data_IF_839828200825
#
_entry.id   IF_839828200825
#
_cell.length_a   1.000
_cell.length_b   1.000
_cell.length_c   1.000
_cell.angle_alpha   90.00
_cell.angle_beta   90.00
_cell.angle_gamma   90.00
#
_symmetry.space_group_name_H-M   'P 1'
#
loop_
_entity.id
_entity.type
_entity.pdbx_description
1 polymer ?
#
# COMPACT_ATOMS: atom_id res chain seq x y z
N UNK A 1 40.93 1.97 0.65
CA UNK A 1 41.12 3.38 0.96
C UNK A 1 39.79 3.80 1.47
N UNK A 2 39.56 4.37 2.75
CA UNK A 2 38.26 4.91 2.74
C UNK A 2 38.37 6.48 1.78
N UNK A 3 37.30 5.98 0.44
CA UNK A 3 36.49 6.55 0.34
C UNK A 3 35.95 8.21 0.61
N UNK A 4 36.41 9.01 1.23
CA UNK A 4 36.00 10.61 2.04
C UNK A 4 35.05 11.11 0.99
N UNK A 5 33.89 10.37 0.37
CA UNK A 5 33.16 11.61 -0.66
C UNK A 5 32.43 13.28 0.71
N UNK A 6 32.78 13.87 -0.07
CA UNK A 6 31.75 15.13 0.30
C UNK A 6 30.18 14.25 -0.02
N UNK A 7 29.50 14.53 1.08
CA UNK A 7 27.81 14.67 1.27
C UNK A 7 27.29 15.34 1.70
N UNK A 8 26.37 16.60 0.98
CA UNK A 8 25.45 17.64 1.48
C UNK A 8 23.89 17.16 1.91
N UNK A 9 23.54 17.56 2.83
CA UNK A 9 22.23 17.46 2.83
C UNK A 9 21.25 17.43 1.70
N UNK A 10 20.17 17.16 0.93
CA UNK A 10 19.72 17.06 -0.47
C UNK A 10 18.93 18.44 -0.70
N UNK A 11 18.48 19.38 0.81
CA UNK A 11 17.96 20.65 0.57
C UNK A 11 18.95 21.94 0.18
N UNK A 12 20.17 21.50 -0.34
CA UNK A 12 21.12 23.09 -0.36
C UNK A 12 21.20 22.87 -2.11
N UNK A 13 20.73 22.41 -2.70
CA UNK A 13 20.66 22.04 -4.59
C UNK A 13 19.54 22.99 -5.45
N UNK A 14 19.78 23.60 -6.20
CA UNK A 14 18.80 23.91 -7.19
C UNK A 14 18.27 23.00 -8.17
N UNK A 15 19.30 21.56 -8.08
CA UNK A 15 18.80 20.53 -9.32
C UNK A 15 17.50 19.98 -9.52
N UNK A 16 17.04 19.82 -10.46
CA UNK A 16 16.01 19.47 -10.65
C UNK A 16 15.55 17.58 -9.88
N UNK A 17 16.48 16.42 -10.01
CA UNK A 17 16.40 15.41 -8.95
C UNK A 17 16.42 15.35 -7.54
N UNK A 18 17.02 16.42 -7.33
CA UNK A 18 17.35 16.79 -5.82
C UNK A 18 15.75 17.83 -5.04
N UNK A 19 15.61 18.68 -5.89
CA UNK A 19 13.97 19.66 -5.47
C UNK A 19 13.09 18.43 -5.99
N UNK A 20 12.94 17.34 -6.63
CA UNK A 20 12.15 15.55 -6.58
C UNK A 20 12.25 15.31 -4.78
N UNK A 21 13.30 15.02 -4.08
CA UNK A 21 13.02 14.63 -3.02
C UNK A 21 12.51 15.42 -1.84
N UNK A 22 12.80 16.50 -2.21
CA UNK A 22 11.93 17.50 -1.27
C UNK A 22 10.38 17.11 -1.40
N UNK A 23 9.71 16.76 -2.77
CA UNK A 23 8.60 16.45 -2.86
C UNK A 23 7.93 15.54 -2.50
N UNK A 24 8.85 14.37 -2.02
CA UNK A 24 8.32 12.82 -1.56
C UNK A 24 8.54 12.79 -0.07
N UNK A 25 7.35 12.48 0.44
CA UNK A 25 7.18 11.88 1.47
C UNK A 25 8.46 10.59 1.95
N UNK A 26 9.43 10.69 2.12
CA UNK A 26 10.39 9.44 2.05
C UNK A 26 9.63 8.70 2.94
N UNK A 27 9.14 8.80 3.77
CA UNK A 27 9.20 8.14 5.20
C UNK A 27 8.15 6.84 5.05
N UNK A 28 7.18 7.02 3.44
CA UNK A 28 6.11 6.16 2.63
C UNK A 28 6.64 5.37 1.89
N UNK A 29 8.40 5.65 1.43
CA UNK A 29 8.84 4.31 0.04
C UNK A 29 9.98 3.36 1.02
N UNK A 30 10.16 1.93 0.57
CA UNK A 30 11.57 1.85 1.32
C UNK A 30 12.42 1.95 0.51
N UNK A 31 13.68 1.10 0.30
CA UNK A 31 15.05 1.65 0.01
C UNK A 31 14.97 1.27 -1.22
N UNK A 32 14.31 0.52 -1.93
CA UNK A 32 14.52 0.38 -3.19
C UNK A 32 13.14 1.08 -4.07
N UNK A 33 11.96 1.27 -3.10
CA UNK A 33 10.87 2.18 -3.77
C UNK A 33 11.61 3.75 -4.11
N UNK A 34 12.18 4.43 -2.81
CA UNK A 34 12.08 5.54 -2.68
C UNK A 34 13.36 6.38 -3.89
N UNK A 35 14.04 5.78 -4.35
CA UNK A 35 14.74 6.52 -5.65
C UNK A 35 14.19 5.99 -6.74
N UNK A 36 13.47 5.03 -6.93
CA UNK A 36 12.62 5.12 -8.52
C UNK A 36 11.43 6.56 -8.68
N UNK A 37 11.12 6.07 -6.98
CA UNK A 37 9.99 7.92 -7.35
C UNK A 37 10.66 8.44 -7.42
N UNK A 38 11.47 9.53 -6.97
CA UNK A 38 12.57 10.43 -7.21
C UNK A 38 13.02 10.68 -8.80
N UNK A 39 12.91 9.47 -9.94
CA UNK A 39 13.65 9.56 -11.13
C UNK A 39 11.92 9.78 -11.73
N UNK A 40 10.69 9.01 -11.10
CA UNK A 40 9.59 9.07 -11.70
C UNK A 40 8.84 10.88 -11.33
N UNK A 41 8.96 11.51 -10.40
CA UNK A 41 8.21 12.76 -10.12
C UNK A 41 9.14 13.58 -10.76
N UNK A 42 10.83 13.07 -11.07
CA UNK A 42 11.52 14.20 -12.26
C UNK A 42 11.48 13.99 -13.51
N UNK A 43 10.68 12.87 -13.64
CA UNK A 43 9.99 12.93 -15.69
C UNK A 43 8.39 13.24 -15.79
N UNK A 44 7.61 12.83 -14.54
CA UNK A 44 6.46 13.20 -15.06
C UNK A 44 6.15 14.18 -13.85
N UNK A 45 6.66 14.76 -13.06
CA UNK A 45 5.94 15.88 -12.28
C UNK A 45 5.84 15.43 -10.92
N UNK A 46 5.71 16.32 -9.89
CA UNK A 46 5.22 15.91 -8.26
C UNK A 46 4.33 15.02 -8.02
N UNK A 47 4.66 13.85 -6.93
CA UNK A 47 3.73 13.39 -6.82
C UNK A 47 3.16 12.19 -7.61
N UNK A 48 4.20 11.80 -8.96
CA UNK A 48 3.78 10.91 -9.69
C UNK A 48 4.00 9.27 -8.87
N UNK A 49 5.35 9.43 -7.78
CA UNK A 49 5.55 8.84 -6.98
C UNK A 49 4.52 8.20 -6.25
N UNK A 50 3.34 8.66 -5.89
CA UNK A 50 2.27 8.15 -5.32
C UNK A 50 1.44 6.70 -5.81
N UNK A 51 1.59 7.09 -7.28
CA UNK A 51 0.80 5.77 -7.70
C UNK A 51 1.30 4.63 -7.82
N UNK A 52 2.34 4.02 -6.57
CA UNK A 52 2.95 3.05 -6.12
C UNK A 52 1.92 2.99 -5.11
N UNK A 53 1.08 3.45 -4.56
CA UNK A 53 0.25 3.09 -3.87
C UNK A 53 -1.06 2.63 -4.27
N UNK A 54 -1.03 2.61 -5.71
CA UNK A 54 -2.27 1.77 -6.26
C UNK A 54 -1.98 0.65 -5.69
N UNK A 55 -0.97 -0.18 -5.34
CA UNK A 55 -1.07 -1.95 -4.80
C UNK A 55 -0.86 -1.75 -3.61
N UNK A 56 -2.01 -2.44 -3.00
CA UNK A 56 -1.89 -2.89 -1.37
C UNK A 56 -2.24 -4.60 -1.48
N UNK A 57 -1.05 -5.18 -1.02
CA UNK A 57 -1.23 -6.97 -1.39
C UNK A 57 -0.92 -7.27 0.49
N UNK A 58 -1.44 -7.65 0.76
CA UNK A 58 -1.06 -9.35 2.03
C UNK A 58 -0.67 -10.47 0.88
N UNK A 59 0.75 -11.13 0.71
CA UNK A 59 0.89 -11.76 0.26
C UNK A 59 1.94 -12.42 0.72
N UNK A 60 2.15 -12.92 1.62
CA UNK A 60 2.91 -13.70 2.76
C UNK A 60 3.48 -14.68 2.19
N UNK A 61 5.09 -14.69 2.43
CA UNK A 61 5.92 -16.26 2.13
C UNK A 61 6.81 -16.35 2.65
N UNK A 62 7.59 -17.78 2.65
CA UNK A 62 8.51 -18.47 3.32
C UNK A 62 9.70 -18.18 2.62
N UNK A 63 10.21 -17.60 3.38
CA UNK A 63 12.04 -16.91 3.08
C UNK A 63 13.18 -18.21 3.45
N UNK A 64 13.54 -18.47 1.78
CA UNK A 64 14.87 -19.75 2.46
C UNK A 64 15.73 -19.36 3.11
N UNK A 65 15.37 -18.61 3.87
CA UNK A 65 16.62 -17.99 4.72
C UNK A 65 16.23 -17.76 6.20
N UNK A 66 14.74 -17.47 6.32
CA UNK A 66 14.27 -17.59 7.42
C UNK A 66 13.03 -18.90 8.04
N UNK A 67 12.84 -19.16 8.70
CA UNK A 67 11.30 -20.26 8.87
C UNK A 67 10.50 -19.04 9.60
N UNK A 68 10.73 -17.97 9.25
CA UNK A 68 9.26 -17.03 9.44
C UNK A 68 9.04 -16.60 8.23
N UNK A 69 7.35 -16.26 8.04
CA UNK A 69 7.32 -15.52 6.29
C UNK A 69 7.21 -14.18 6.93
N UNK A 70 7.26 -13.56 5.72
CA UNK A 70 8.08 -12.26 5.07
C UNK A 70 6.73 -12.36 4.37
N UNK A 71 6.46 -10.37 4.20
CA UNK A 71 5.58 -9.74 2.87
C UNK A 71 6.59 -9.14 2.07
N UNK A 72 8.50 -9.34 2.78
CA UNK A 72 9.33 -8.88 1.84
C UNK A 72 9.22 -9.17 0.56
N UNK A 73 9.59 -8.39 -0.58
CA UNK A 73 9.68 -9.38 -2.32
C UNK A 73 11.02 -8.77 -2.24
N UNK A 74 11.64 -9.75 -3.16
CA UNK A 74 13.22 -9.63 -3.52
C UNK A 74 13.02 -8.56 -4.30
N UNK A 75 14.29 -7.87 -4.42
CA UNK A 75 14.34 -6.60 -5.37
C UNK A 75 14.27 -6.79 -6.59
N UNK A 76 14.55 -7.74 -7.30
CA UNK A 76 14.05 -7.88 -9.04
C UNK A 76 12.95 -7.65 -8.97
N UNK A 77 11.99 -8.30 -8.15
CA UNK A 77 10.37 -8.32 -8.10
C UNK A 77 9.72 -7.12 -7.76
N UNK A 78 10.12 -6.55 -6.47
CA UNK A 78 9.82 -5.19 -6.36
C UNK A 78 9.91 -4.23 -7.87
N UNK A 79 11.34 -4.01 -8.52
CA UNK A 79 11.56 -3.41 -9.81
C UNK A 79 10.78 -3.70 -10.69
N UNK A 80 10.49 -4.76 -10.82
CA UNK A 80 9.64 -5.18 -12.27
C UNK A 80 7.87 -4.55 -11.89
N UNK A 81 7.27 -4.77 -10.46
CA UNK A 81 6.25 -4.25 -10.57
C UNK A 81 6.21 -2.49 -10.02
N UNK A 82 7.51 -1.80 -10.13
CA UNK A 82 7.46 -0.30 -10.30
C UNK A 82 7.32 0.33 -11.63
N UNK A 83 7.49 -0.11 -12.17
CA UNK A 83 7.94 0.34 -13.44
C UNK A 83 6.15 0.82 -13.86
N UNK A 84 5.41 0.24 -14.31
CA UNK A 84 4.34 0.32 -14.89
C UNK A 84 3.23 1.86 -13.91
N UNK A 85 3.47 1.60 -12.52
CA UNK A 85 2.92 2.65 -11.73
C UNK A 85 3.08 3.89 -11.74
N UNK A 86 4.99 3.81 -11.83
CA UNK A 86 5.84 4.89 -12.18
C UNK A 86 5.60 5.68 -13.47
N UNK A 87 4.89 5.06 -14.19
CA UNK A 87 5.90 5.61 -15.57
C UNK A 87 6.71 5.45 -16.60
N UNK A 88 7.39 4.59 -15.87
CA UNK A 88 8.96 4.20 -15.93
C UNK A 88 9.22 2.71 -16.68
N UNK A 89 10.03 2.49 -17.86
CA UNK A 89 10.56 1.35 -18.14
C UNK A 89 11.53 0.94 -17.84
N UNK A 90 11.53 0.56 -16.30
CA UNK A 90 12.89 -0.20 -15.37
C UNK A 90 13.38 -1.74 -16.05
N UNK A 91 14.64 -1.57 -16.91
CA UNK A 91 15.17 -3.05 -17.61
C UNK A 91 16.44 -3.29 -16.58
N UNK A 92 16.09 -4.21 -16.00
CA UNK A 92 17.22 -4.67 -15.22
C UNK A 92 18.53 -5.22 -15.65
N UNK A 93 19.64 -5.11 -15.67
CA UNK A 93 20.71 -5.87 -16.57
C UNK A 93 21.79 -6.69 -15.54
N UNK A 94 22.05 -7.26 -15.68
CA UNK A 94 23.06 -8.15 -15.11
C UNK A 94 23.89 -7.79 -14.70
N UNK A 95 24.39 -8.26 -13.04
CA UNK A 95 25.48 -7.75 -11.97
C UNK A 95 26.15 -7.82 -12.62
N UNK A 96 26.89 -6.39 -11.90
CA UNK A 96 28.56 -6.45 -12.48
C UNK A 96 29.50 -6.02 -10.90
N UNK A 97 30.48 -6.80 -10.81
CA UNK A 97 31.13 -6.91 -9.58
C UNK A 97 32.59 -5.83 -9.84
N UNK A 98 32.57 -5.09 -11.19
CA UNK A 98 33.71 -3.93 -11.32
C UNK A 98 32.86 -2.82 -11.34
N UNK A 99 33.29 -1.58 -9.90
CA UNK A 99 32.88 -0.58 -10.22
C UNK A 99 33.14 0.24 -11.34
N UNK A 100 34.33 0.21 -11.98
CA UNK A 100 34.68 1.04 -13.10
C UNK A 100 33.30 0.59 -14.35
N UNK A 101 33.38 -0.84 -14.78
CA UNK A 101 32.12 -1.11 -15.87
C UNK A 101 30.60 -0.64 -15.27
N UNK A 102 30.13 -0.74 -13.82
CA UNK A 102 29.29 0.36 -13.71
C UNK A 102 28.71 1.56 -13.71
N UNK A 103 30.31 2.46 -14.19
CA UNK A 103 30.35 3.99 -14.10
C UNK A 103 30.27 4.32 -15.66
N UNK A 104 30.69 3.29 -16.21
CA UNK A 104 30.45 3.06 -17.81
C UNK A 104 29.03 3.20 -18.33
N UNK A 105 28.00 2.27 -17.66
CA UNK A 105 26.99 2.74 -18.14
C UNK A 105 25.87 4.01 -17.74
N UNK A 106 26.31 4.84 -16.61
CA UNK A 106 26.10 6.04 -16.46
C UNK A 106 25.54 6.66 -17.50
N UNK A 107 24.81 7.00 -18.18
CA UNK A 107 23.74 8.47 -19.03
C UNK A 107 24.94 9.25 -19.67
N UNK A 108 25.75 9.89 -20.71
CA UNK A 108 26.00 11.00 -20.77
C UNK A 108 24.81 12.03 -20.84
N UNK A 109 25.10 13.00 -20.16
CA UNK A 109 24.48 14.19 -19.75
C UNK A 109 22.60 13.79 -18.83
N UNK A 110 22.95 14.36 -17.64
CA UNK A 110 21.87 15.00 -17.15
C UNK A 110 21.17 13.87 -16.82
N UNK A 111 21.09 12.14 -17.46
CA UNK A 111 20.74 10.93 -16.71
C UNK A 111 21.58 10.65 -15.56
N UNK A 112 20.25 9.85 -14.55
CA UNK A 112 20.73 9.21 -13.46
C UNK A 112 20.45 7.65 -13.83
N UNK A 113 21.43 6.47 -13.49
CA UNK A 113 21.68 5.33 -13.55
C UNK A 113 20.99 4.59 -12.10
N UNK A 114 19.77 4.48 -12.43
CA UNK A 114 19.44 3.66 -11.08
C UNK A 114 20.32 2.19 -10.58
N UNK A 115 20.94 2.09 -9.53
CA UNK A 115 21.12 0.98 -9.28
C UNK A 115 20.87 0.48 -7.84
N UNK A 116 21.04 -0.91 -7.79
CA UNK A 116 20.71 -1.46 -6.80
C UNK A 116 22.24 -2.24 -6.44
N UNK A 117 22.68 -1.89 -5.12
CA UNK A 117 23.88 -2.35 -4.90
C UNK A 117 23.61 -2.90 -3.07
N UNK A 118 24.89 -3.19 -2.63
CA UNK A 118 25.30 -4.07 -0.96
C UNK A 118 24.87 -2.30 -0.26
N UNK A 119 23.78 -1.73 0.96
CA UNK A 119 24.14 -1.05 1.80
C UNK A 119 25.40 -0.98 2.68
N UNK A 120 25.99 -2.31 2.97
CA UNK A 120 27.26 -2.36 3.77
C UNK A 120 28.62 -1.39 3.27
N UNK A 121 28.54 -1.31 1.84
CA UNK A 121 29.52 -0.63 0.79
C UNK A 121 29.06 0.92 0.57
N UNK A 122 28.26 1.07 1.53
CA UNK A 122 27.79 3.01 0.95
C UNK A 122 27.99 3.59 2.32
N UNK A 123 29.15 4.21 1.75
CA UNK A 123 29.36 5.03 3.59
C UNK A 123 28.72 6.34 3.88
N UNK A 124 27.90 6.41 2.88
CA UNK A 124 26.45 7.63 3.50
C UNK A 124 25.40 6.96 4.26
N UNK A 125 25.37 5.67 4.35
CA UNK A 125 23.90 4.81 4.69
C UNK A 125 24.67 4.50 6.65
N UNK A 126 24.06 4.32 7.31
CA UNK A 126 23.82 3.44 8.25
C UNK A 126 24.22 2.22 8.27
N UNK A 127 23.73 1.90 7.64
CA UNK A 127 24.48 0.41 7.57
C UNK A 127 26.02 -0.12 6.64
N UNK A 128 26.53 0.82 6.44
CA UNK A 128 27.99 0.34 6.00
C UNK A 128 28.78 -0.01 7.68
N UNK A 129 29.25 -0.74 6.92
CA UNK A 129 30.26 -1.62 7.70
C UNK A 129 29.55 -3.06 8.58
N UNK A 130 28.20 -2.76 8.44
CA UNK A 130 27.15 -2.93 10.12
C UNK A 130 26.59 -4.29 9.10
N UNK A 131 25.41 -4.05 8.56
CA UNK A 131 25.13 -4.74 7.85
C UNK A 131 24.75 -4.54 6.67
N UNK A 132 24.66 -6.40 5.58
CA UNK A 132 24.44 -6.67 4.28
C UNK A 132 22.99 -6.89 3.76
N UNK A 133 22.60 -5.83 3.07
CA UNK A 133 20.98 -5.55 2.58
C UNK A 133 21.20 -5.12 1.23
N UNK A 134 20.00 -5.20 0.22
CA UNK A 134 20.07 -4.80 -1.25
C UNK A 134 19.40 -2.95 -0.80
N UNK A 135 20.22 -1.92 -1.41
CA UNK A 135 19.28 -0.84 -1.29
C UNK A 135 19.89 -0.16 -2.69
N UNK A 136 19.13 0.62 -3.32
CA UNK A 136 18.74 1.40 -4.30
C UNK A 136 19.68 2.79 -3.97
N UNK A 137 20.50 3.01 -5.11
CA UNK A 137 20.83 4.82 -5.33
C UNK A 137 20.89 5.09 -6.70
N UNK A 138 20.51 6.22 -7.10
CA UNK A 138 20.96 6.66 -7.99
C UNK A 138 22.37 7.11 -8.24
N UNK A 139 22.93 7.13 -9.55
CA UNK A 139 24.56 7.32 -10.09
C UNK A 139 24.05 8.41 -11.25
N UNK A 140 24.75 9.29 -11.27
CA UNK A 140 25.11 10.15 -12.34
C UNK A 140 26.64 11.58 -12.29
N UNK A 141 26.60 11.22 -13.44
CA UNK A 141 28.03 12.22 -13.95
C UNK A 141 27.73 14.00 -13.06
N UNK A 142 28.50 14.01 -12.27
CA UNK A 142 28.78 15.79 -12.28
C UNK A 142 28.53 16.62 -13.96
N UNK A 143 28.17 17.78 -13.91
CA UNK A 143 28.03 18.35 -15.15
C UNK A 143 29.12 18.49 -15.96
N UNK A 144 30.48 18.57 -15.51
CA UNK A 144 31.72 18.75 -16.10
C UNK A 144 31.88 17.30 -16.33
N UNK A 145 31.44 15.85 -15.94
CA UNK A 145 31.99 14.39 -16.30
C UNK A 145 32.82 13.99 -15.16
N UNK A 146 34.07 14.99 -14.63
CA UNK A 146 34.52 14.59 -13.68
C UNK A 146 34.25 14.09 -12.38
N UNK A 147 33.50 13.90 -11.58
CA UNK A 147 32.96 13.38 -10.54
C UNK A 147 31.60 12.68 -11.03
N UNK A 148 31.42 11.38 -9.42
CA UNK A 148 30.27 10.95 -9.69
C UNK A 148 29.50 11.67 -8.50
N UNK A 149 28.22 11.56 -8.60
CA UNK A 149 27.40 12.07 -7.41
C UNK A 149 26.32 10.73 -7.32
N UNK A 150 27.01 10.05 -6.26
CA UNK A 150 25.74 9.02 -5.33
C UNK A 150 24.46 10.21 -4.89
N UNK A 151 23.27 9.76 -5.22
CA UNK A 151 21.95 11.09 -4.52
C UNK A 151 21.10 9.56 -4.36
N UNK A 152 20.79 9.95 -2.71
CA UNK A 152 20.21 8.98 -2.06
C UNK A 152 18.79 9.22 -1.35
N UNK A 153 17.73 8.87 -1.92
CA UNK A 153 16.41 9.96 -0.81
C UNK A 153 15.91 8.93 0.02
N UNK A 154 16.76 8.08 0.68
CA UNK A 154 16.01 6.92 1.44
C UNK A 154 16.61 7.79 3.08
N UNK A 155 14.85 7.72 4.11
CA UNK A 155 14.90 8.13 4.76
C UNK A 155 14.32 7.34 5.94
N UNK A 156 15.25 6.94 7.01
CA UNK A 156 15.01 6.07 8.20
C UNK A 156 15.89 5.84 9.33
N UNK A 157 15.13 5.64 10.20
CA UNK A 157 15.67 5.41 12.08
C UNK A 157 16.40 4.27 11.99
N UNK A 158 17.90 3.24 12.21
CA UNK A 158 17.70 2.24 12.37
C UNK A 158 18.89 2.71 13.53
N UNK A 159 18.76 0.89 14.18
CA UNK A 159 20.05 0.71 14.98
C UNK A 159 21.37 1.41 15.15
N UNK A 160 21.95 1.97 13.85
CA UNK A 160 22.77 1.90 13.85
C UNK A 160 23.25 3.70 13.28
N UNK A 161 21.72 4.18 13.08
CA UNK A 161 22.03 5.97 13.00
C UNK A 161 20.99 6.46 12.48
N UNK A 162 20.60 7.37 11.69
CA UNK A 162 19.27 7.78 10.81
C UNK A 162 20.27 7.63 9.37
N UNK A 163 19.14 7.44 8.38
CA UNK A 163 19.24 7.92 6.64
C UNK A 163 18.65 8.79 7.02
N UNK A 164 19.38 10.05 6.24
CA UNK A 164 19.00 10.47 5.95
C UNK A 164 19.35 10.98 4.22
N UNK A 165 18.00 11.65 3.30
CA UNK A 165 18.45 11.93 2.16
C UNK A 165 19.23 12.89 1.65
N UNK A 166 20.32 12.35 0.94
CA UNK A 166 21.99 12.75 0.63
C UNK A 166 22.61 13.13 -0.64
N UNK A 167 23.15 13.75 -1.16
CA UNK A 167 23.61 13.75 -2.23
C UNK A 167 25.26 13.54 -2.41
N UNK A 168 25.98 12.89 -2.56
CA UNK A 168 27.29 13.06 -2.27
C UNK A 168 28.53 11.99 -3.49
N UNK A 169 29.35 13.41 -3.41
CA UNK A 169 30.25 13.54 -4.41
C UNK A 169 31.57 12.95 -4.62
N UNK A 170 31.94 12.02 -5.54
CA UNK A 170 33.60 11.30 -5.42
C UNK A 170 33.87 11.34 -6.95
N UNK A 171 35.21 11.52 -6.98
CA UNK A 171 36.01 11.28 -8.02
C UNK A 171 35.85 9.95 -8.97
N UNK A 172 35.41 9.83 -10.03
CA UNK A 172 35.37 8.17 -10.56
C UNK A 172 35.84 7.71 -10.21
N UNK A 173 37.24 7.34 -9.93
CA UNK A 173 38.23 6.23 -9.04
C UNK A 173 37.55 6.11 -7.47
N UNK A 174 37.54 6.71 -7.30
CA UNK A 174 36.76 6.77 -5.87
C UNK A 174 35.28 6.28 -5.66
N UNK A 175 34.39 6.53 -7.01
CA UNK A 175 33.11 6.06 -7.04
C UNK A 175 33.42 4.04 -7.03
N UNK A 176 34.09 3.93 -8.13
CA UNK A 176 34.74 2.40 -8.44
C UNK A 176 35.02 1.87 -7.44
N UNK A 177 35.66 2.35 -6.26
CA UNK A 177 36.37 1.29 -5.27
C UNK A 177 34.58 1.45 -4.46
N UNK A 178 33.59 1.99 -4.54
CA UNK A 178 32.44 1.40 -3.93
C UNK A 178 32.02 0.43 -4.06
N UNK A 179 32.05 0.38 -5.55
CA UNK A 179 31.34 -1.14 -6.17
C UNK A 179 32.10 -2.21 -6.67
N UNK A 180 33.44 -2.15 -6.05
CA UNK A 180 34.42 -3.32 -6.49
C UNK A 180 34.03 -4.12 -5.80
N UNK A 181 34.11 -5.81 -6.57
CA UNK A 181 34.17 -6.83 -5.54
C UNK A 181 32.69 -6.84 -4.69
N UNK A 182 31.65 -6.50 -5.04
CA UNK A 182 30.48 -6.51 -4.90
C UNK A 182 29.63 -6.62 -6.04
N UNK A 183 28.86 -7.80 -6.10
CA UNK A 183 27.98 -7.54 -7.39
C UNK A 183 26.60 -6.33 -7.42
N UNK A 184 26.37 -5.77 -8.24
CA UNK A 184 26.23 -4.35 -8.12
C UNK A 184 25.08 -4.31 -9.57
N UNK A 185 23.59 -4.46 -9.35
CA UNK A 185 22.31 -4.51 -10.17
C UNK A 185 22.39 -3.12 -10.55
N UNK A 186 22.96 -2.91 -12.28
CA UNK A 186 22.23 -2.00 -12.90
C UNK A 186 21.02 -1.70 -13.28
N UNK A 187 20.35 -1.14 -13.39
CA UNK A 187 18.52 -0.86 -13.77
C UNK A 187 18.35 0.41 -14.88
N UNK A 188 18.36 -0.04 -15.89
CA UNK A 188 18.14 1.07 -17.10
C UNK A 188 16.66 1.59 -16.85
N UNK A 189 16.54 3.08 -16.97
CA UNK A 189 15.32 3.78 -16.93
C UNK A 189 15.24 4.22 -17.93
N UNK A 190 14.08 3.82 -18.50
CA UNK A 190 13.21 5.07 -19.73
C UNK A 190 12.06 5.24 -19.41
N UNK A 191 11.63 6.66 -20.08
CA UNK A 191 10.20 6.86 -20.05
C UNK A 191 9.28 6.03 -20.80
N UNK A 192 8.35 5.52 -20.16
CA UNK A 192 7.55 4.53 -19.89
C UNK A 192 6.45 5.02 -20.73
N UNK A 193 5.62 4.43 -21.66
CA UNK A 193 4.21 4.95 -21.68
C UNK A 193 2.91 4.57 -21.17
N UNK A 194 3.20 3.88 -20.14
CA UNK A 194 2.24 3.24 -19.06
C UNK A 194 1.61 4.51 -19.09
N UNK A 195 0.30 4.66 -18.94
CA UNK A 195 -0.47 5.58 -17.94
C UNK A 195 -1.21 5.33 -16.52
N UNK A 196 -0.89 5.92 -15.81
CA UNK A 196 -1.78 5.96 -14.38
C UNK A 196 -2.81 4.99 -14.48
N UNK A 197 -3.10 4.08 -13.57
CA UNK A 197 -4.36 3.26 -13.70
C UNK A 197 -5.78 3.98 -13.35
N UNK A 198 -6.46 3.40 -14.25
CA UNK A 198 -7.90 4.33 -13.72
C UNK A 198 -7.85 3.57 -11.97
N UNK A 199 -8.93 4.36 -11.46
CA UNK A 199 -9.35 4.20 -10.06
C UNK A 199 -9.67 2.86 -9.54
N UNK A 200 -10.95 2.94 -10.33
CA UNK A 200 -11.36 1.26 -10.16
C UNK A 200 -11.04 -0.16 -10.60
N UNK A 201 -10.20 0.15 -11.44
CA UNK A 201 -9.18 -1.20 -12.18
C UNK A 201 -8.44 -1.49 -10.69
N UNK A 202 -7.43 -0.71 -10.55
CA UNK A 202 -6.59 -0.53 -9.11
C UNK A 202 -7.63 -1.11 -7.53
N UNK A 203 -8.50 -0.63 -7.64
CA UNK A 203 -9.34 -1.10 -6.52
C UNK A 203 -9.61 -2.62 -6.84
N UNK A 204 -10.49 -2.85 -7.74
CA UNK A 204 -10.69 -4.07 -8.24
C UNK A 204 -9.55 -5.58 -8.16
N UNK A 205 -8.72 -4.20 -8.61
CA UNK A 205 -6.70 -5.64 -8.50
C UNK A 205 -7.01 -5.93 -7.10
N UNK A 206 -6.67 -4.74 -6.43
CA UNK A 206 -6.98 -5.26 -4.93
C UNK A 206 -7.88 -6.15 -4.40
N UNK A 207 -9.15 -5.62 -4.56
CA UNK A 207 -10.01 -6.61 -4.51
C UNK A 207 -9.82 -8.00 -4.59
N UNK A 208 -9.63 -8.46 -5.85
CA UNK A 208 -8.88 -9.69 -6.53
C UNK A 208 -7.81 -10.53 -5.28
N UNK A 209 -7.05 -9.38 -5.29
CA UNK A 209 -5.89 -9.87 -4.45
C UNK A 209 -5.95 -10.62 -3.05
N UNK A 210 -7.61 -9.68 -2.20
CA UNK A 210 -7.57 -9.75 -1.12
C UNK A 210 -8.72 -11.18 -0.83
N UNK A 211 -9.77 -11.43 -1.95
CA UNK A 211 -10.58 -12.35 -1.33
C UNK A 211 -10.06 -13.74 -1.13
N UNK A 212 -9.24 -14.00 -2.00
CA UNK A 212 -8.39 -15.54 -1.80
C UNK A 212 -7.77 -15.66 -0.12
N UNK A 213 -7.34 -14.50 -0.04
CA UNK A 213 -7.14 -14.37 1.57
C UNK A 213 -8.24 -14.36 2.89
N UNK A 214 -8.88 -13.91 2.29
CA UNK A 214 -9.94 -13.68 3.30
C UNK A 214 -10.85 -15.07 3.53
N UNK A 215 -10.81 -16.01 2.58
CA UNK A 215 -11.12 -17.14 3.00
C UNK A 215 -10.28 -18.43 3.19
N UNK A 216 -9.39 -17.50 3.57
CA UNK A 216 -8.22 -18.37 4.54
C UNK A 216 -8.02 -18.14 6.17
N UNK A 217 -7.67 -18.55 6.80
CA UNK A 217 -6.83 -18.00 8.08
C UNK A 217 -5.75 -17.47 8.05
N UNK A 218 -5.21 -17.28 6.27
CA UNK A 218 -3.56 -16.54 6.18
C UNK A 218 -2.98 -15.57 7.12
N UNK A 219 -4.01 -14.44 7.46
CA UNK A 219 -3.82 -13.13 8.68
C UNK A 219 -3.46 -14.17 10.02
N UNK A 220 -4.27 -14.96 10.57
CA UNK A 220 -3.81 -15.55 11.78
C UNK A 220 -2.57 -17.06 11.63
N UNK A 221 -2.29 -17.47 10.34
CA UNK A 221 -1.26 -18.02 10.24
C UNK A 221 -0.14 -17.42 10.43
N UNK A 222 -0.28 -16.28 10.03
CA UNK A 222 1.19 -15.50 10.17
C UNK A 222 1.35 -14.71 11.16
N UNK A 223 0.38 -14.27 12.00
CA UNK A 223 0.50 -14.17 13.49
C UNK A 223 0.94 -15.07 14.02
N UNK A 224 0.61 -16.21 14.30
CA UNK A 224 0.72 -17.48 14.93
C UNK A 224 2.65 -17.77 14.69
N UNK A 225 3.17 -17.84 13.44
CA UNK A 225 4.13 -17.99 13.05
C UNK A 225 5.20 -17.01 13.98
N UNK A 226 5.14 -16.12 14.44
CA UNK A 226 5.99 -15.00 14.97
C UNK A 226 6.36 -15.56 16.50
N UNK A 227 4.18 -15.70 16.72
CA UNK A 227 3.68 -15.84 18.13
C UNK A 227 4.40 -17.47 18.66
N UNK A 228 4.95 -18.25 17.92
CA UNK A 228 5.12 -19.54 18.15
C UNK A 228 6.59 -20.18 18.01
N UNK A 229 7.37 -18.61 17.73
CA UNK A 229 8.60 -18.82 17.12
C UNK A 229 9.55 -19.22 18.31
N UNK A 230 10.54 -20.15 18.40
CA UNK A 230 11.40 -20.89 19.32
C UNK A 230 12.00 -19.74 19.97
N UNK A 231 12.54 -18.85 19.07
CA UNK A 231 13.37 -17.60 19.31
C UNK A 231 12.72 -16.58 18.89
N UNK A 232 12.45 -15.76 19.72
CA UNK A 232 11.63 -14.55 20.05
C UNK A 232 12.12 -13.14 20.05
N UNK A 233 13.52 -13.40 20.14
CA UNK A 233 14.44 -12.38 19.85
C UNK A 233 14.27 -12.30 18.61
N UNK A 234 14.48 -13.10 17.70
CA UNK A 234 14.47 -13.58 15.97
C UNK A 234 13.10 -12.81 15.62
N UNK A 235 12.35 -13.87 16.28
CA UNK A 235 10.60 -13.46 16.21
C UNK A 235 10.21 -12.14 15.71
N UNK A 236 10.91 -11.27 17.05
CA UNK A 236 10.59 -9.52 17.19
C UNK A 236 11.33 -8.68 16.31
N UNK A 237 12.19 -9.14 16.34
CA UNK A 237 13.11 -8.44 14.71
C UNK A 237 12.53 -8.55 13.63
N UNK A 238 12.60 -9.71 13.14
CA UNK A 238 11.66 -9.53 12.10
C UNK A 238 10.36 -9.02 12.27
N UNK A 239 9.44 -9.32 13.36
CA UNK A 239 8.04 -8.78 12.96
C UNK A 239 7.98 -7.46 13.22
N UNK A 240 9.00 -6.80 13.38
CA UNK A 240 9.10 -5.43 13.27
C UNK A 240 9.92 -4.58 11.94
N UNK A 241 10.60 -5.67 11.07
CA UNK A 241 10.54 -5.21 9.53
C UNK A 241 9.17 -5.29 9.11
N UNK A 242 8.20 -6.26 9.26
CA UNK A 242 6.95 -6.49 8.94
C UNK A 242 6.04 -5.96 9.05
N UNK A 243 6.07 -5.13 10.13
CA UNK A 243 4.89 -4.34 10.22
C UNK A 243 5.59 -2.64 9.81
N UNK A 244 6.48 -2.47 9.66
CA UNK A 244 7.12 -1.39 9.58
C UNK A 244 6.96 -1.33 8.15
N UNK A 245 7.43 -2.45 6.92
CA UNK A 245 6.87 -2.28 5.51
C UNK A 245 5.54 -2.60 5.08
N UNK A 246 4.39 -3.12 5.88
CA UNK A 246 3.09 -3.39 5.68
C UNK A 246 2.69 -1.78 6.45
N UNK A 247 3.10 -1.16 7.20
CA UNK A 247 2.65 0.37 7.49
C UNK A 247 2.82 0.96 6.71
N UNK A 248 4.35 1.23 5.65
CA UNK A 248 4.25 2.07 4.83
C UNK A 248 3.55 1.97 3.71
N UNK A 249 3.44 0.70 3.22
CA UNK A 249 2.36 0.47 1.94
C UNK A 249 1.11 0.81 2.50
N UNK A 250 0.41 0.78 3.72
CA UNK A 250 -0.94 1.59 3.84
C UNK A 250 -0.69 2.58 4.05
N UNK A 251 0.27 3.45 4.67
CA UNK A 251 0.19 4.95 4.53
C UNK A 251 0.21 5.45 2.95
N UNK A 252 1.06 4.99 2.21
CA UNK A 252 1.63 5.27 0.92
C UNK A 252 -0.08 5.16 0.06
N UNK A 253 -0.70 3.65 0.43
CA UNK A 253 -2.05 3.53 -0.43
C UNK A 253 -3.09 4.85 0.40
N UNK A 254 -3.50 4.62 1.31
CA UNK A 254 -3.96 6.04 2.12
C UNK A 254 -3.73 7.35 1.11
N UNK A 255 -2.70 7.76 0.78
CA UNK A 255 -2.08 8.97 0.52
C UNK A 255 -2.65 9.09 -1.33
N UNK A 256 -2.32 7.78 -1.76
CA UNK A 256 -2.91 7.55 -2.91
C UNK A 256 -4.42 7.76 -2.99
N UNK A 257 -5.19 7.15 -2.08
CA UNK A 257 -6.53 7.24 -2.48
C UNK A 257 -7.08 8.91 -1.83
N UNK A 258 -6.53 9.16 -0.92
CA UNK A 258 -6.77 10.78 -0.68
C UNK A 258 -6.99 11.61 -2.23
N UNK A 259 -5.79 11.74 -3.24
CA UNK A 259 -5.62 12.43 -4.22
C UNK A 259 -6.49 11.80 -4.75
N UNK A 260 -6.94 10.53 -5.57
CA UNK A 260 -7.78 10.11 -6.53
C UNK A 260 -9.51 9.64 -6.44
N UNK A 261 -9.91 10.12 -4.98
CA UNK A 261 -10.97 9.84 -4.16
C UNK A 261 -11.08 11.06 -3.51
N UNK A 262 -10.71 12.25 -3.05
CA UNK A 262 -10.77 12.71 -2.18
C UNK A 262 -12.36 13.24 -1.24
N UNK A 263 -12.47 12.88 -0.19
CA UNK A 263 -13.43 12.55 0.65
C UNK A 263 -13.98 11.84 0.40
N UNK A 264 -13.90 10.57 0.12
CA UNK A 264 -14.60 9.06 -0.22
C UNK A 264 -14.82 8.48 1.07
N UNK A 265 -15.88 7.88 1.93
CA UNK A 265 -16.26 7.05 2.78
C UNK A 265 -14.51 6.40 2.55
N UNK A 266 -14.51 5.46 1.79
CA UNK A 266 -13.20 4.54 1.32
C UNK A 266 -12.09 4.90 1.55
N UNK A 267 -11.90 6.45 1.23
CA UNK A 267 -10.36 6.98 1.68
C UNK A 267 -10.38 7.15 2.55
N UNK A 268 -11.85 7.48 3.79
CA UNK A 268 -11.54 7.82 5.19
C UNK A 268 -11.29 6.29 5.62
N UNK A 269 -11.79 5.33 5.62
CA UNK A 269 -11.53 4.36 5.91
C UNK A 269 -9.84 3.56 6.07
N UNK A 270 -9.74 3.58 4.90
CA UNK A 270 -8.04 3.61 4.69
C UNK A 270 -6.94 4.18 5.11
N UNK A 271 -7.44 5.89 5.29
CA UNK A 271 -6.31 6.40 5.93
C UNK A 271 -6.82 5.64 7.81
N UNK A 272 -7.49 5.66 8.10
CA UNK A 272 -7.89 4.98 9.62
C UNK A 272 -7.19 4.14 10.16
N UNK A 273 -7.16 3.19 9.12
CA UNK A 273 -6.65 1.96 8.84
C UNK A 273 -4.95 1.67 8.91
N UNK A 274 -4.46 2.91 7.84
CA UNK A 274 -3.26 3.07 8.20
C UNK A 274 -2.33 3.65 9.63
N UNK A 275 -3.56 4.61 10.17
CA UNK A 275 -2.79 4.77 11.10
C UNK A 275 -2.89 3.78 12.47
N UNK A 276 -3.70 2.72 12.75
CA UNK A 276 -3.89 1.60 13.22
C UNK A 276 -2.34 0.94 12.97
N UNK A 277 -1.79 0.46 11.67
CA UNK A 277 -0.38 0.09 11.33
C UNK A 277 1.08 0.89 11.76
N UNK A 278 0.16 1.88 11.99
CA UNK A 278 1.62 2.91 12.67
C UNK A 278 1.84 2.67 14.08
N UNK A 279 0.69 2.51 14.55
CA UNK A 279 0.25 2.32 15.89
C UNK A 279 0.78 0.86 16.66
N UNK A 280 0.50 -0.14 15.50
CA UNK A 280 1.54 -1.73 15.70
C UNK A 280 2.50 -1.15 15.77
N UNK A 281 3.01 -0.71 14.38
CA UNK A 281 4.64 -0.45 14.42
C UNK A 281 5.26 -0.05 15.41
N UNK A 282 4.87 1.02 16.24
CA UNK A 282 5.46 1.71 17.07
C UNK A 282 5.78 0.67 18.94
N UNK A 283 4.36 -0.24 18.70
CA UNK A 283 4.03 -1.33 19.42
C UNK A 283 4.99 -2.53 19.65
N UNK A 284 5.61 -2.97 18.29
CA UNK A 284 6.37 -3.92 18.32
C UNK A 284 7.79 -3.23 17.85
N UNK A 285 8.02 -1.91 18.06
CA UNK A 285 9.34 -1.49 18.28
C UNK A 285 9.54 -1.59 19.96
N UNK A 286 9.03 -1.28 20.74
CA UNK A 286 8.90 -1.48 22.33
C UNK A 286 8.80 -2.93 22.92
N UNK A 287 8.13 -3.72 21.74
CA UNK A 287 8.32 -5.09 22.26
C UNK A 287 9.63 -5.97 21.74
N UNK A 288 10.46 -5.47 20.66
CA UNK A 288 11.43 -6.04 20.20
C UNK A 288 12.80 -5.98 21.21
N UNK A 289 12.30 -4.46 21.51
CA UNK A 289 13.43 -3.96 22.59
C UNK A 289 13.40 -4.17 24.08
N UNK A 290 12.06 -4.76 24.55
CA UNK A 290 11.73 -5.29 25.16
C UNK A 290 12.91 -7.00 25.76
N UNK A 291 11.83 -7.88 24.42
CA UNK A 291 12.34 -9.57 24.46
C UNK A 291 14.14 -9.26 24.42
N UNK A 292 14.56 -8.30 23.21
CA UNK A 292 16.42 -8.08 23.77
C UNK A 292 16.89 -8.09 24.81
N UNK A 293 16.18 -7.69 26.04
CA UNK A 293 16.57 -7.35 27.45
C UNK A 293 16.01 -8.39 28.15
N UNK A 294 15.73 -9.50 27.66
CA UNK A 294 15.48 -10.62 28.64
C UNK A 294 13.66 -10.30 29.19
N UNK A 295 12.70 -9.53 28.85
CA UNK A 295 11.19 -9.72 28.77
C UNK A 295 10.24 -9.67 28.38
N UNK A 296 8.91 -10.43 28.50
CA UNK A 296 8.30 -10.85 27.82
C UNK A 296 7.67 -9.43 26.89
N UNK A 297 7.27 -10.02 25.60
CA UNK A 297 6.36 -9.17 24.60
C UNK A 297 5.07 -8.58 25.10
N UNK A 298 4.36 -7.60 24.96
CA UNK A 298 2.86 -7.30 25.06
C UNK A 298 2.40 -8.88 24.19
N UNK A 299 1.07 -9.61 25.02
CA UNK A 299 0.39 -10.85 24.44
C UNK A 299 -0.59 -10.64 23.70
N UNK A 300 -1.14 -8.90 23.26
CA UNK A 300 -2.16 -8.80 22.42
C UNK A 300 -1.72 -8.64 21.17
N UNK A 301 -0.18 -8.55 20.38
CA UNK A 301 0.37 -7.99 19.48
C UNK A 301 0.24 -9.15 18.46
N UNK A 302 0.07 -9.86 18.66
CA UNK A 302 -0.31 -11.24 17.28
C UNK A 302 -1.97 -11.04 17.33
N UNK A 303 -2.19 -10.86 18.12
CA UNK A 303 -3.96 -10.74 17.76
C UNK A 303 -4.35 -9.69 17.19
N UNK A 304 -3.82 -8.27 17.59
CA UNK A 304 -3.78 -7.12 16.58
C UNK A 304 -3.33 -7.34 15.39
N UNK A 305 -2.19 -7.66 14.75
CA UNK A 305 -1.92 -8.16 13.95
C UNK A 305 -2.56 -9.03 12.74
N UNK A 306 -3.29 -9.99 13.38
CA UNK A 306 -3.99 -10.71 12.76
C UNK A 306 -5.28 -9.85 12.26
N UNK A 307 -6.00 -8.85 13.63
CA UNK A 307 -7.08 -8.43 12.91
C UNK A 307 -6.71 -7.55 12.02
N UNK A 308 -5.66 -6.12 12.42
CA UNK A 308 -5.37 -5.41 11.47
C UNK A 308 -4.99 -5.88 9.82
N UNK A 309 -4.52 -7.13 9.59
CA UNK A 309 -4.37 -7.72 8.27
C UNK A 309 -5.84 -8.29 7.98
N UNK A 310 -6.87 -8.75 8.51
CA UNK A 310 -8.02 -9.32 8.13
C UNK A 310 -9.11 -7.68 7.63
N UNK A 311 -9.01 -6.95 8.74
CA UNK A 311 -9.43 -5.73 7.95
C UNK A 311 -8.92 -4.73 6.92
N UNK A 312 -7.72 -4.86 6.88
CA UNK A 312 -7.10 -4.61 5.17
C UNK A 312 -7.55 -5.20 4.18
N UNK A 313 -7.56 -6.92 4.22
CA UNK A 313 -8.59 -7.79 2.94
C UNK A 313 -9.93 -7.04 2.98
N UNK A 314 -10.75 -7.26 3.75
CA UNK A 314 -11.94 -6.57 4.07
C UNK A 314 -12.44 -5.29 3.37
N UNK A 315 -11.69 -4.50 3.51
CA UNK A 315 -11.44 -3.23 2.95
C UNK A 315 -11.39 -3.13 1.81
N UNK A 316 -10.35 -3.39 1.52
CA UNK A 316 -10.20 -3.78 -0.29
C UNK A 316 -10.52 -4.60 -1.16
N UNK A 317 -11.51 -6.00 -0.22
CA UNK A 317 -12.75 -6.32 -0.99
C UNK A 317 -14.14 -5.97 -1.47
N UNK A 318 -14.72 -4.64 -0.46
CA UNK A 318 -15.52 -4.37 -0.21
C UNK A 318 -15.27 -2.95 -1.02
N UNK A 319 -14.16 -2.13 -1.30
CA UNK A 319 -13.48 -1.50 -2.53
C UNK A 319 -13.67 -1.70 -3.85
N UNK A 320 -14.33 -3.13 -4.44
CA UNK A 320 -14.50 -3.58 -5.83
C UNK A 320 -15.82 -2.82 -6.19
N UNK A 321 -15.66 -2.23 -6.78
CA UNK A 321 -16.98 -1.68 -7.87
C UNK A 321 -17.63 -2.79 -8.45
N UNK A 322 -18.98 -3.13 -7.87
CA UNK A 322 -19.80 -4.52 -8.16
C UNK A 322 -19.82 -4.02 -9.55
N UNK A 323 -19.47 -5.30 -10.16
CA UNK A 323 -19.18 -5.16 -11.78
C UNK A 323 -20.88 -4.92 -12.84
N UNK A 324 -19.97 -4.17 -13.81
CA UNK A 324 -20.97 -3.80 -14.64
C UNK A 324 -21.47 -5.03 -14.91
N UNK A 325 -22.78 -5.61 -14.98
CA UNK A 325 -23.60 -6.59 -14.94
C UNK A 325 -24.76 -7.13 -13.65
N UNK A 326 -24.08 -7.48 -12.58
CA UNK A 326 -24.59 -7.81 -11.65
C UNK A 326 -25.64 -6.58 -11.07
N UNK A 327 -25.33 -5.31 -11.32
CA UNK A 327 -25.98 -4.54 -10.20
C UNK A 327 -26.57 -3.26 -10.94
N UNK A 328 -26.47 -2.96 -12.29
CA UNK A 328 -27.17 -1.59 -12.93
C UNK A 328 -28.32 -1.54 -13.65
N UNK A 329 -29.07 -3.01 -13.99
CA UNK A 329 -30.53 -3.72 -14.28
C UNK A 329 -30.84 -3.79 -12.97
N UNK A 330 -30.42 -4.48 -12.14
CA UNK A 330 -30.97 -5.19 -10.96
C UNK A 330 -31.03 -4.14 -9.46
N UNK A 331 -30.37 -3.25 -9.49
CA UNK A 331 -30.26 -2.41 -8.67
C UNK A 331 -31.43 -1.30 -8.87
N UNK A 332 -31.43 -0.97 -10.08
CA UNK A 332 -32.41 0.52 -10.93
C UNK A 332 -33.67 -0.35 -10.65
N UNK A 333 -33.99 -1.53 -10.57
CA UNK A 333 -35.24 -2.39 -10.68
C UNK A 333 -35.35 -2.73 -9.27
N UNK A 334 -34.44 -3.10 -8.12
CA UNK A 334 -34.85 -3.37 -7.20
C UNK A 334 -34.69 -1.47 -6.35
N UNK A 335 -34.32 -0.82 -6.82
CA UNK A 335 -34.40 0.53 -5.78
C UNK A 335 -35.59 0.85 -6.37
N UNK A 336 -36.55 0.56 -7.98
CA UNK A 336 -37.55 1.18 -8.48
C UNK A 336 -38.70 0.19 -7.47
N UNK A 337 -38.58 -1.01 -7.41
CA UNK A 337 -39.44 -1.78 -6.35
C UNK A 337 -39.39 -1.49 -5.31
N UNK A 338 -38.40 -0.97 -4.48
CA UNK A 338 -38.16 -0.82 -2.80
C UNK A 338 -38.94 0.37 -3.28
N UNK A 339 -38.85 1.64 -4.15
CA UNK A 339 -39.63 2.84 -3.87
C UNK A 339 -41.10 2.42 -4.06
N UNK A 340 -41.26 1.85 -5.13
CA UNK A 340 -43.15 1.41 -5.47
C UNK A 340 -43.98 0.57 -4.27
N UNK A 341 -43.01 -0.17 -3.66
CA UNK A 341 -43.51 -1.14 -2.38
C UNK A 341 -44.16 0.49 -1.31
N UNK A 342 -42.80 1.60 -1.30
CA UNK A 342 -42.93 2.45 0.15
C UNK A 342 -44.20 3.32 -0.10
N UNK A 343 -44.62 3.94 -1.85
CA UNK A 343 -45.28 4.66 -2.02
C UNK A 343 -46.64 3.96 -1.92
N UNK A 344 -46.84 2.15 -1.77
CA UNK A 344 -48.13 1.96 -1.47
C UNK A 344 -48.32 1.22 -0.37
N UNK A 345 -47.32 1.23 0.56
CA UNK A 345 -47.19 1.05 1.82
C UNK A 345 -47.94 2.66 2.23
N UNK A 346 -47.32 3.67 2.03
CA UNK A 346 -48.02 4.53 2.34
C UNK A 346 -48.56 5.57 1.78
N UNK A 347 -49.42 4.68 0.63
CA UNK A 347 -50.52 5.10 -0.50
C UNK A 347 -50.39 6.31 -0.96
N UNK A 348 -48.94 6.99 -1.43
CA UNK A 348 -48.76 8.40 -2.05
C UNK A 348 -47.95 8.57 -3.19
N UNK A 349 -48.15 9.17 -4.09
CA UNK A 349 -47.38 9.22 -5.40
C UNK A 349 -45.65 8.45 -5.29
N UNK A 350 -45.32 7.56 -6.70
CA UNK A 350 -44.01 7.03 -6.31
C UNK A 350 -42.74 7.97 -6.81
N UNK A 351 -43.31 9.08 -7.59
CA UNK A 351 -42.29 10.64 -7.71
C UNK A 351 -41.98 11.40 -6.15
N UNK A 352 -42.81 11.25 -5.33
CA UNK A 352 -42.32 11.88 -4.10
C UNK A 352 -41.55 10.78 -2.95
N UNK A 353 -41.17 9.78 -3.31
CA UNK A 353 -40.96 8.45 -2.54
C UNK A 353 -39.43 8.72 -3.41
N UNK A 354 -39.39 8.94 -4.83
CA UNK A 354 -38.07 8.95 -5.68
C UNK A 354 -37.19 10.58 -4.89
N UNK A 355 -38.06 11.61 -5.03
CA UNK A 355 -37.68 12.61 -4.55
C UNK A 355 -36.70 12.91 -3.15
N UNK A 356 -36.69 11.85 -2.33
CA UNK A 356 -36.00 11.51 -0.83
C UNK A 356 -35.02 10.22 -0.63
N UNK A 357 -33.79 10.37 -0.28
CA UNK A 357 -33.00 8.81 0.32
C UNK A 357 -33.60 8.92 1.66
N UNK A 358 -34.06 9.97 2.37
CA UNK A 358 -34.44 9.45 3.98
C UNK A 358 -36.01 9.37 3.82
N UNK A 359 -36.54 8.65 4.10
CA UNK A 359 -37.61 8.65 4.55
C UNK A 359 -38.33 8.81 5.60
N UNK A 360 -38.03 9.43 6.62
CA UNK A 360 -37.91 10.08 7.96
C UNK A 360 -38.96 11.26 7.31
N UNK A 361 -38.39 12.10 6.36
CA UNK A 361 -39.13 12.76 5.74
C UNK A 361 -40.38 13.37 5.05
N UNK A 362 -41.21 11.73 4.63
CA UNK A 362 -42.04 11.61 4.47
C UNK A 362 -43.00 11.67 5.35
N UNK A 363 -44.30 12.49 5.27
CA UNK A 363 -45.66 12.38 6.31
C UNK A 363 -46.19 11.02 6.40
N UNK A 364 -45.90 10.87 8.35
CA UNK A 364 -46.81 9.78 8.34
C UNK A 364 -45.88 8.31 7.78
N UNK A 365 -44.47 8.20 7.43
CA UNK A 365 -43.32 7.23 7.26
C UNK A 365 -43.03 7.04 9.34
N UNK A 366 -43.76 5.91 9.93
CA UNK A 366 -43.39 5.55 11.26
C UNK A 366 -43.31 4.30 11.22
N UNK A 367 -42.71 3.69 12.53
CA UNK A 367 -42.47 2.37 13.04
C UNK A 367 -43.46 1.10 12.40
N UNK A 368 -44.63 1.71 12.38
CA UNK A 368 -45.67 0.66 11.76
C UNK A 368 -45.13 0.12 10.40
N UNK A 369 -45.01 2.03 8.97
CA UNK A 369 -44.68 2.01 8.23
C UNK A 369 -43.54 0.88 7.62
N UNK A 370 -42.50 1.59 8.40
CA UNK A 370 -41.29 0.44 8.67
C UNK A 370 -41.42 -0.91 8.01
N UNK A 371 -42.15 -1.93 9.87
CA UNK A 371 -42.38 -2.87 9.45
C UNK A 371 -42.87 -3.44 8.06
N UNK A 372 -44.02 -3.10 8.14
CA UNK A 372 -45.12 -3.27 6.79
C UNK A 372 -43.79 -3.11 5.44
N UNK A 373 -43.50 -2.01 5.66
CA UNK A 373 -42.38 -2.03 3.87
C UNK A 373 -41.19 -3.21 4.00
N UNK A 374 -41.01 -3.69 5.44
CA UNK A 374 -39.50 -5.24 5.30
C UNK A 374 -40.48 -5.89 5.35
N UNK A 375 -41.82 -6.15 5.74
CA UNK A 375 -42.36 -7.83 5.60
C UNK A 375 -42.94 -7.71 3.95
N UNK A 376 -43.10 -6.25 3.20
CA UNK A 376 -43.76 -6.44 1.92
C UNK A 376 -42.23 -7.02 0.85
N UNK A 377 -41.30 -6.18 1.28
CA UNK A 377 -40.26 -6.43 0.84
C UNK A 377 -39.74 -7.90 0.68
N UNK A 378 -39.25 -8.35 1.96
CA UNK A 378 -39.52 -10.04 2.11
C UNK A 378 -40.15 -11.01 1.32
N UNK A 379 -41.61 -10.54 1.15
CA UNK A 379 -42.85 -11.50 0.28
C UNK A 379 -42.42 -11.29 -1.27
N UNK A 380 -42.10 -9.68 -1.46
CA UNK A 380 -41.77 -9.78 -2.84
C UNK A 380 -40.90 -10.30 -3.66
N UNK A 381 -39.57 -10.69 -2.61
CA UNK A 381 -38.38 -11.06 -3.33
C UNK A 381 -38.38 -12.41 -2.46
N UNK A 382 -39.02 -13.18 -1.95
CA UNK A 382 -39.04 -14.20 -1.22
C UNK A 382 -37.71 -14.91 -0.60
N UNK A 383 -37.00 -13.71 0.49
CA UNK A 383 -36.14 -13.17 1.50
C UNK A 383 -36.86 -13.70 2.89
N UNK A 384 -35.56 -14.05 4.01
CA UNK A 384 -35.75 -13.49 5.42
C UNK A 384 -34.95 -12.18 5.51
N UNK A 385 -35.26 -11.33 5.98
CA UNK A 385 -33.71 -10.36 6.30
C UNK A 385 -33.42 -10.83 7.66
N UNK A 386 -31.99 -10.83 8.28
CA UNK A 386 -31.32 -10.91 9.00
C UNK A 386 -32.01 -9.67 10.16
N UNK A 387 -32.72 -10.65 11.11
CA UNK A 387 -32.78 -9.39 12.63
C UNK A 387 -31.97 -8.68 12.62
N UNK A 388 -30.64 -8.84 12.59
CA UNK A 388 -28.99 -7.97 12.77
C UNK A 388 -29.24 -6.81 11.89
N UNK A 389 -29.44 -6.79 11.14
CA UNK A 389 -29.92 -5.73 9.69
C UNK A 389 -31.17 -5.22 9.96
N UNK A 390 -31.85 -5.19 10.55
CA UNK A 390 -33.08 -4.67 10.67
C UNK A 390 -32.76 -3.45 11.58
N UNK A 391 -31.93 -2.76 11.62
CA UNK A 391 -31.45 -1.23 12.24
C UNK A 391 -32.41 -0.09 11.74
N UNK A 392 -33.20 0.84 13.09
CA UNK A 392 -33.60 1.81 12.01
C UNK A 392 -33.09 2.86 11.23
N UNK A 393 -31.53 3.10 11.40
CA UNK A 393 -31.06 3.98 10.56
C UNK A 393 -31.04 2.96 9.38
N UNK A 394 -31.07 1.77 9.08
CA UNK A 394 -31.35 1.22 7.40
C UNK A 394 -32.81 0.87 7.20
N UNK A 395 -33.61 1.13 7.79
CA UNK A 395 -34.84 0.99 7.24
C UNK A 395 -35.78 2.36 7.08
N UNK A 396 -34.74 3.16 7.44
CA UNK A 396 -35.30 5.31 7.28
C UNK A 396 -34.60 5.48 6.18
N UNK A 397 -33.79 4.51 4.97
CA UNK A 397 -32.90 4.80 4.02
C UNK A 397 -33.54 4.04 2.99
N UNK A 398 -33.50 4.79 1.66
CA UNK A 398 -34.28 4.19 0.25
C UNK A 398 -32.85 3.02 0.49
N UNK A 399 -31.48 3.59 0.09
CA UNK A 399 -30.32 3.01 0.01
C UNK A 399 -30.24 1.93 1.02
N UNK A 400 -30.57 2.01 2.21
CA UNK A 400 -30.84 0.80 3.27
C UNK A 400 -31.13 -0.48 2.90
N UNK A 401 -32.63 0.06 2.52
CA UNK A 401 -33.60 -1.08 2.10
C UNK A 401 -32.86 -1.88 0.74
N UNK A 402 -32.94 -1.00 -0.15
CA UNK A 402 -32.19 -1.40 -1.48
C UNK A 402 -31.17 -1.93 -1.17
N UNK A 403 -30.07 -1.94 -0.29
CA UNK A 403 -28.80 -2.82 -0.25
C UNK A 403 -29.23 -3.81 0.85
N UNK A 404 -30.49 -3.87 1.68
CA UNK A 404 -30.51 -5.12 2.56
C UNK A 404 -31.08 -6.12 1.66
N UNK A 405 -32.08 -6.02 0.90
CA UNK A 405 -32.94 -6.83 -0.66
C UNK A 405 -31.85 -7.47 -1.11
N UNK A 406 -30.85 -6.33 -1.65
CA UNK A 406 -29.42 -7.31 -2.45
C UNK A 406 -28.63 -7.86 -1.58
N UNK A 407 -28.63 -8.02 -0.56
CA UNK A 407 -28.15 -8.87 0.59
C UNK A 407 -28.48 -10.04 0.71
N UNK A 408 -29.63 -10.25 0.78
CA UNK A 408 -30.46 -11.21 1.69
C UNK A 408 -30.97 -12.05 -0.10
N UNK A 409 -31.06 -11.61 -1.24
CA UNK A 409 -31.38 -12.17 -2.43
C UNK A 409 -29.89 -13.19 -2.44
N UNK A 410 -28.49 -12.35 -2.88
CA UNK A 410 -27.46 -12.86 -2.60
C UNK A 410 -27.67 -14.28 -1.78
N UNK A 411 -27.62 -14.06 -0.62
CA UNK A 411 -27.25 -14.88 -0.10
C UNK A 411 -28.05 -16.30 0.19
N UNK A 412 -29.20 -15.80 -1.05
CA UNK A 412 -30.27 -17.21 -0.94
C UNK A 412 -29.79 -18.01 -1.97
N UNK A 413 -29.21 -17.62 -3.08
CA UNK A 413 -28.32 -17.98 -4.14
C UNK A 413 -27.66 -18.94 -4.17
N UNK A 414 -26.62 -17.98 -3.20
CA UNK A 414 -25.10 -19.04 -2.65
C UNK A 414 -25.55 -20.33 -1.51
N UNK A 415 -26.99 -20.35 -1.10
CA UNK A 415 -27.40 -21.81 -0.44
C UNK A 415 -28.44 -22.77 -1.08
N UNK A 416 -29.12 -22.36 -2.70
CA UNK A 416 -29.25 -22.95 -3.35
C UNK A 416 -28.04 -23.75 -3.96
N UNK A 417 -26.91 -22.99 -4.64
CA UNK A 417 -25.82 -23.91 -5.67
C UNK A 417 -25.09 -24.93 -4.37
#
# INVERSE_FOLDING_TARGET
>A
MNATGHCTPASETDDVLVRAIAGIDTTLLDCIQVNAAVLADTEHGPDTHLEIGSVVEFAPRHSTQSALPTVERQPSEQIAQLGAPLGLDLRIGEPVDRGQSLLDLIPPHRGALYVIGDAYRMPWLPYHGHQHMAHSVLLRASADGARIEAVDAYDNETPYGRAEPVVCTYTREQAAALFDGSPTTPVLTHRGDSRPQPLEQALTRNARAAMPMLKTEAPEHYAIAFRDHPDQTAAFTALLLETWLLSRSRRLHAKWLARRSPGSTHAAAVAQQAGAWEDLTGQCYLAARRVQRGRSAPPQLHTTLAQLLRTDLEIAADAAPSAPGDDLSDSAEVRHTVQAVIADVMAIDLSLVAATDDLSQLEGFASFQMVETVERLEETYAVEFPASELQPATLRSIDGLTGLVQRATRKQEVSAA
#
